data_IF_934311650830
#
_entry.id   IF_934311650830
#
_cell.length_a   1.000
_cell.length_b   1.000
_cell.length_c   1.000
_cell.angle_alpha   90.00
_cell.angle_beta   90.00
_cell.angle_gamma   90.00
#
_symmetry.space_group_name_H-M   'P 1'
#
loop_
_entity.id
_entity.type
_entity.pdbx_description
1 polymer ?
#
# COMPACT_ATOMS: atom_id res chain seq x y z
N UNK A 1 -8.04 -11.61 12.09
CA UNK A 1 -7.54 -10.44 13.13
C UNK A 1 -6.62 -9.37 11.77
N UNK A 2 -6.58 -9.45 10.61
CA UNK A 2 -6.07 -8.90 9.65
C UNK A 2 -6.74 -7.62 9.20
N UNK A 3 -8.33 -7.01 9.66
CA UNK A 3 -9.26 -6.41 8.92
C UNK A 3 -8.62 -4.87 9.53
N UNK A 4 -7.29 -4.74 10.22
CA UNK A 4 -6.52 -3.50 10.64
C UNK A 4 -6.13 -2.83 9.70
N UNK A 5 -5.00 -3.49 8.81
CA UNK A 5 -4.19 -3.03 7.75
C UNK A 5 -4.78 -2.74 6.32
N UNK A 6 -4.46 -1.56 6.23
CA UNK A 6 -5.25 -0.88 5.22
C UNK A 6 -4.49 -1.17 3.95
N UNK A 7 -3.12 -1.80 3.61
CA UNK A 7 -2.87 -2.36 2.63
C UNK A 7 -3.32 -3.88 2.50
N UNK A 8 -4.43 -4.35 3.16
CA UNK A 8 -5.32 -5.39 2.86
C UNK A 8 -5.80 -5.46 1.82
N UNK A 9 -6.71 -4.55 1.49
CA UNK A 9 -7.21 -4.76 -0.42
C UNK A 9 -6.54 -4.75 -1.24
N UNK A 10 -4.73 -4.66 -0.93
CA UNK A 10 -3.90 -4.69 -2.25
C UNK A 10 -3.34 -6.72 -2.03
N UNK A 11 -3.47 -6.82 -0.85
CA UNK A 11 -3.10 -8.57 -0.99
C UNK A 11 -4.32 -9.37 -1.55
N UNK A 12 -5.30 -8.70 -1.06
CA UNK A 12 -6.14 -9.70 -1.31
C UNK A 12 -6.71 -9.87 -2.72
N UNK A 13 -6.64 -8.11 -3.66
CA UNK A 13 -6.70 -7.82 -5.35
C UNK A 13 -5.15 -9.33 -5.71
N UNK A 14 -4.10 -8.91 -5.31
CA UNK A 14 -3.20 -9.84 -5.74
C UNK A 14 -3.33 -11.48 -5.09
N UNK A 15 -4.18 -11.94 -4.03
CA UNK A 15 -4.63 -13.54 -3.99
C UNK A 15 -5.17 -13.63 -5.34
N UNK A 16 -6.56 -12.87 -5.94
CA UNK A 16 -7.66 -13.15 -6.87
C UNK A 16 -6.91 -12.74 -8.14
N UNK A 17 -6.19 -12.10 -8.06
CA UNK A 17 -5.36 -11.62 -9.77
C UNK A 17 -4.94 -13.17 -9.65
N UNK A 18 -3.66 -14.08 -8.85
CA UNK A 18 -2.89 -14.99 -9.35
C UNK A 18 -3.74 -16.25 -8.90
N UNK A 19 -4.93 -16.44 -8.25
CA UNK A 19 -5.80 -17.57 -8.10
C UNK A 19 -6.76 -17.26 -9.22
N UNK A 20 -7.54 -16.04 -9.46
CA UNK A 20 -8.38 -16.46 -10.34
C UNK A 20 -9.97 -16.00 -9.10
N UNK A 21 -11.20 -15.60 -9.81
CA UNK A 21 -12.34 -15.69 -9.01
C UNK A 21 -12.51 -14.15 -8.52
N UNK A 22 -13.53 -14.10 -7.60
CA UNK A 22 -13.96 -12.59 -7.62
C UNK A 22 -13.39 -12.39 -6.02
N UNK A 23 -12.75 -11.14 -6.30
CA UNK A 23 -12.06 -10.18 -4.90
C UNK A 23 -12.99 -9.91 -3.73
N UNK A 24 -12.62 -11.06 -2.68
CA UNK A 24 -13.23 -10.66 -1.58
C UNK A 24 -12.78 -10.06 -0.31
N UNK A 25 -13.20 -8.98 -0.32
CA UNK A 25 -11.91 -7.89 0.79
C UNK A 25 -12.31 -8.27 2.40
N UNK A 26 -13.25 -8.64 2.46
CA UNK A 26 -13.75 -9.40 3.93
C UNK A 26 -15.02 -8.22 4.44
N UNK A 27 -15.91 -9.20 4.89
CA UNK A 27 -17.07 -8.67 5.39
C UNK A 27 -16.60 -7.36 6.29
N UNK A 28 -15.88 -7.62 7.58
CA UNK A 28 -15.34 -6.87 8.56
C UNK A 28 -14.65 -5.75 8.20
N UNK A 29 -13.83 -6.15 7.24
CA UNK A 29 -13.01 -5.08 6.21
C UNK A 29 -13.49 -3.56 5.97
N UNK A 30 -14.62 -4.03 5.17
CA UNK A 30 -15.23 -3.44 4.01
C UNK A 30 -16.04 -2.36 4.67
N UNK A 31 -16.90 -3.15 5.94
CA UNK A 31 -17.79 -2.64 7.03
C UNK A 31 -16.99 -0.97 7.99
N UNK A 32 -15.78 -1.95 8.00
CA UNK A 32 -14.93 -0.52 8.82
C UNK A 32 -14.53 0.67 7.65
N UNK A 33 -14.10 0.22 6.43
CA UNK A 33 -13.96 1.39 5.54
C UNK A 33 -15.03 1.90 4.72
N UNK A 34 -16.02 1.29 4.76
CA UNK A 34 -17.09 1.80 4.40
C UNK A 34 -16.91 1.68 2.30
N UNK A 35 -16.87 0.41 2.35
CA UNK A 35 -16.87 0.19 0.96
C UNK A 35 -17.32 -0.98 0.71
N UNK A 36 -17.45 -1.78 -0.92
CA UNK A 36 -18.27 -2.79 -1.24
C UNK A 36 -17.13 -3.95 -0.51
N UNK A 37 -17.85 -5.11 -0.23
CA UNK A 37 -17.19 -6.31 0.15
C UNK A 37 -16.48 -6.91 -1.25
N UNK A 38 -16.71 -7.20 -2.46
CA UNK A 38 -16.57 -7.52 -3.54
C UNK A 38 -15.82 -6.42 -4.97
N UNK A 39 -14.99 -6.87 -5.05
CA UNK A 39 -14.16 -5.88 -5.82
C UNK A 39 -14.31 -6.47 -7.66
N UNK A 40 -13.35 -6.30 -8.38
CA UNK A 40 -13.31 -7.34 -9.35
C UNK A 40 -13.56 -8.94 -10.00
N UNK A 41 -13.74 -8.80 -10.86
CA UNK A 41 -13.61 -10.55 -10.98
C UNK A 41 -12.47 -10.71 -12.00
N UNK A 42 -11.95 -11.94 -11.80
CA UNK A 42 -10.83 -12.69 -12.49
C UNK A 42 -11.36 -14.03 -13.33
N UNK A 43 -11.63 -13.37 -14.50
CA UNK A 43 -12.46 -15.49 -14.91
C UNK A 43 -11.62 -15.91 -14.67
N UNK A 44 -10.37 -15.70 -15.56
CA UNK A 44 -9.06 -17.19 -15.20
C UNK A 44 -8.03 -15.63 -13.82
N UNK A 45 -7.68 -16.42 -13.32
CA UNK A 45 -6.44 -16.26 -12.49
C UNK A 45 -5.04 -16.27 -13.14
N UNK A 46 -3.79 -15.27 -13.18
CA UNK A 46 -2.90 -15.39 -13.90
C UNK A 46 -1.98 -16.96 -13.13
N UNK A 47 -2.39 -17.43 -12.38
CA UNK A 47 -1.62 -18.43 -11.79
C UNK A 47 -2.60 -19.51 -11.24
N UNK A 48 -3.44 -20.09 -11.46
CA UNK A 48 -4.66 -20.67 -10.77
C UNK A 48 -4.21 -22.04 -9.90
N UNK A 49 -3.35 -22.66 -10.93
CA UNK A 49 -2.70 -23.73 -9.95
C UNK A 49 -1.92 -23.71 -8.75
N UNK A 50 -1.51 -22.21 -8.45
CA UNK A 50 -1.21 -21.84 -7.32
C UNK A 50 -1.55 -22.35 -6.42
N UNK A 51 -0.85 -23.12 -5.37
CA UNK A 51 -0.73 -23.95 -3.54
C UNK A 51 0.56 -24.23 -3.15
N UNK A 52 0.37 -25.57 -2.54
CA UNK A 52 1.55 -26.02 -1.65
C UNK A 52 2.79 -26.51 -2.14
N UNK A 53 1.66 -27.41 -3.66
CA UNK A 53 2.58 -28.37 -4.48
C UNK A 53 3.03 -27.73 -5.75
N UNK A 54 2.29 -26.18 -5.89
CA UNK A 54 3.10 -25.34 -6.73
C UNK A 54 3.54 -23.82 -6.41
N UNK A 55 4.05 -24.13 -5.40
CA UNK A 55 4.19 -22.64 -4.82
C UNK A 55 5.07 -21.48 -5.50
N UNK A 56 5.16 -20.34 -5.26
CA UNK A 56 5.66 -19.03 -6.01
C UNK A 56 6.57 -18.13 -5.48
N UNK A 57 7.52 -17.82 -6.09
CA UNK A 57 8.71 -16.70 -5.46
C UNK A 57 7.84 -15.39 -5.75
N UNK A 58 7.71 -14.33 -4.95
CA UNK A 58 7.11 -13.04 -4.62
C UNK A 58 8.30 -11.80 -4.67
N UNK A 59 8.42 -10.96 -5.61
CA UNK A 59 9.68 -9.98 -6.04
C UNK A 59 8.50 -8.54 -5.35
N UNK A 60 8.58 -7.84 -4.24
CA UNK A 60 8.13 -6.38 -3.79
C UNK A 60 9.11 -5.69 -4.15
N UNK A 61 8.53 -4.85 -5.69
CA UNK A 61 9.19 -3.48 -5.48
C UNK A 61 8.70 -2.53 -4.14
N UNK A 62 9.29 -0.94 -3.19
CA UNK A 62 8.39 -0.52 -2.60
C UNK A 62 7.41 -0.95 -1.42
N UNK A 63 6.58 -0.22 -1.83
CA UNK A 63 5.01 -0.62 -0.85
C UNK A 63 4.57 -2.39 -1.34
N UNK A 64 5.17 -2.69 -2.49
CA UNK A 64 4.94 -4.17 -2.92
C UNK A 64 5.87 -5.35 -1.88
N UNK A 65 6.52 -4.81 -0.97
CA UNK A 65 7.50 -5.61 -0.30
C UNK A 65 6.59 -6.34 0.79
N UNK A 66 5.77 -4.72 1.70
CA UNK A 66 4.83 -4.97 2.73
C UNK A 66 3.53 -5.73 2.27
N UNK A 67 3.06 -5.78 0.93
CA UNK A 67 1.73 -6.33 0.70
C UNK A 67 2.10 -7.81 0.44
N UNK A 68 3.48 -8.26 -0.15
CA UNK A 68 3.49 -9.79 -0.47
C UNK A 68 3.67 -10.55 1.37
N UNK A 69 4.48 -9.48 2.35
CA UNK A 69 4.57 -10.24 3.16
C UNK A 69 3.56 -10.25 4.09
N UNK A 70 2.56 -9.43 3.93
CA UNK A 70 0.79 -9.31 4.45
C UNK A 70 0.60 -10.15 3.81
N UNK A 71 0.26 -10.73 2.32
CA UNK A 71 -0.57 -11.89 1.72
C UNK A 71 -0.18 -13.40 2.31
N UNK A 72 1.29 -13.43 2.52
CA UNK A 72 1.70 -14.47 3.16
C UNK A 72 1.10 -14.58 4.60
N UNK A 73 1.28 -13.67 5.25
CA UNK A 73 0.66 -13.70 6.79
C UNK A 73 -1.17 -14.45 6.55
N UNK A 74 -1.57 -13.40 5.90
CA UNK A 74 -3.22 -13.96 5.28
C UNK A 74 -3.40 -15.46 4.74
N UNK A 75 -2.40 -15.96 4.16
CA UNK A 75 -2.05 -17.36 3.54
C UNK A 75 -2.18 -18.14 4.88
N UNK A 76 -1.17 -18.06 5.78
CA UNK A 76 -1.18 -19.13 6.62
C UNK A 76 -2.58 -18.68 7.99
N UNK A 77 -2.95 -17.59 8.31
CA UNK A 77 -4.29 -17.22 8.78
C UNK A 77 -5.10 -17.78 7.91
N UNK A 78 -5.42 -18.34 6.72
CA UNK A 78 -6.11 -18.76 6.03
C UNK A 78 -7.33 -17.68 5.85
N UNK A 79 -7.34 -16.59 5.77
CA UNK A 79 -8.13 -15.57 5.67
C UNK A 79 -8.80 -15.08 4.14
N UNK A 80 -9.13 -15.97 3.51
CA UNK A 80 -9.68 -16.34 1.53
C UNK A 80 -10.54 -17.29 1.90
N UNK A 81 -11.85 -16.57 2.59
CA UNK A 81 -13.21 -17.82 2.13
C UNK A 81 -13.32 -18.58 1.03
N UNK A 82 -13.34 -19.33 1.26
CA UNK A 82 -13.75 -20.29 -0.13
C UNK A 82 -12.48 -21.18 -0.54
N UNK A 83 -11.16 -20.91 0.72
CA UNK A 83 -9.80 -21.53 0.54
C UNK A 83 -8.82 -21.98 1.53
N UNK A 84 -9.62 -22.98 2.30
CA UNK A 84 -9.22 -23.12 3.59
C UNK A 84 -8.28 -24.24 3.48
N UNK A 85 -7.78 -24.45 2.68
CA UNK A 85 -6.47 -25.07 2.34
C UNK A 85 -5.09 -24.03 2.38
N UNK A 86 -5.40 -22.78 1.90
CA UNK A 86 -4.04 -21.97 1.97
C UNK A 86 -2.99 -22.24 3.17
N UNK A 87 -1.88 -21.97 3.06
CA UNK A 87 -0.80 -22.15 3.67
C UNK A 87 0.52 -21.05 3.81
N UNK A 88 1.35 -20.44 4.47
CA UNK A 88 2.45 -19.70 4.05
C UNK A 88 3.33 -20.38 3.31
N UNK A 89 3.42 -21.56 2.98
CA UNK A 89 4.25 -22.59 2.30
C UNK A 89 3.84 -22.61 0.56
N UNK A 90 2.86 -21.74 0.35
CA UNK A 90 2.37 -21.65 -1.16
C UNK A 90 3.59 -20.31 -1.76
N UNK A 91 4.08 -19.83 -0.92
CA UNK A 91 5.48 -19.14 -0.64
C UNK A 91 6.40 -19.05 -0.71
N UNK A 92 7.39 -19.68 -1.59
CA UNK A 92 8.86 -20.03 -1.46
C UNK A 92 9.83 -18.85 -0.98
N UNK A 93 9.62 -17.77 -1.57
CA UNK A 93 10.79 -16.94 -1.28
C UNK A 93 9.67 -15.72 -1.19
N UNK A 94 10.15 -14.38 -0.51
CA UNK A 94 9.94 -12.99 -0.85
C UNK A 94 10.98 -11.93 -1.21
N UNK A 95 11.30 -11.29 -1.59
CA UNK A 95 12.11 -10.47 -2.05
C UNK A 95 11.88 -9.13 -2.32
N UNK A 96 12.74 -8.37 -0.83
CA UNK A 96 11.73 -6.81 -0.95
C UNK A 96 13.25 -6.27 -1.82
N UNK A 97 12.72 -4.97 -2.80
CA UNK A 97 13.79 -4.59 -3.67
C UNK A 97 13.22 -3.12 -2.95
N UNK A 98 13.96 -2.04 -2.64
CA UNK A 98 14.24 -0.94 -1.86
C UNK A 98 12.17 -0.78 -0.91
N UNK A 99 12.02 -1.75 -0.26
CA UNK A 99 10.96 -2.03 0.51
C UNK A 99 10.89 -0.96 1.55
N UNK A 100 9.61 -0.63 1.43
CA UNK A 100 9.48 0.61 2.68
C UNK A 100 8.85 -0.49 4.21
N UNK A 101 9.49 -1.46 4.61
CA UNK A 101 9.37 -2.25 5.71
C UNK A 101 9.37 -1.70 7.01
N UNK A 102 9.84 -0.56 7.36
CA UNK A 102 9.96 0.12 8.62
C UNK A 102 9.16 1.28 8.53
N UNK A 103 8.39 1.77 6.94
CA UNK A 103 7.90 2.68 7.18
C UNK A 103 8.86 3.79 6.09
N UNK A 104 8.27 5.15 5.61
CA UNK A 104 9.15 6.07 4.95
C UNK A 104 8.69 7.00 5.29
N UNK A 105 9.81 8.02 5.55
CA UNK A 105 9.80 9.55 6.05
C UNK A 105 8.71 10.37 5.03
N UNK A 106 9.39 9.79 3.79
CA UNK A 106 8.75 10.32 2.72
C UNK A 106 7.14 10.16 2.41
N UNK A 107 6.11 9.50 3.49
CA UNK A 107 4.76 9.26 4.27
C UNK A 107 4.56 11.10 4.21
N UNK A 108 4.92 11.35 5.62
CA UNK A 108 5.02 12.83 6.32
C UNK A 108 5.44 13.75 5.04
N UNK A 109 6.35 14.05 4.08
CA UNK A 109 6.95 14.73 3.02
C UNK A 109 5.57 14.51 2.00
N UNK A 110 5.51 13.52 2.03
CA UNK A 110 4.00 13.68 1.16
C UNK A 110 2.38 14.36 1.67
N UNK A 111 2.62 14.48 2.91
CA UNK A 111 1.78 15.10 3.70
C UNK A 111 0.84 14.99 4.89
N UNK A 112 1.26 13.35 4.68
CA UNK A 112 0.57 12.79 6.01
C UNK A 112 0.97 13.05 7.35
N UNK A 113 -0.32 13.79 8.13
CA UNK A 113 0.22 14.54 9.85
C UNK A 113 0.88 12.89 10.20
N UNK A 114 1.73 13.17 11.03
CA UNK A 114 2.55 12.46 12.03
C UNK A 114 1.95 11.85 13.30
N UNK A 115 0.72 12.52 13.46
CA UNK A 115 0.23 12.75 15.31
C UNK A 115 -0.85 11.29 14.72
N UNK A 116 -1.82 11.18 13.75
CA UNK A 116 -2.08 9.97 13.37
C UNK A 116 -1.79 9.04 12.54
N UNK A 117 -0.83 9.44 11.78
CA UNK A 117 0.04 8.58 10.63
C UNK A 117 -1.44 8.23 9.66
N UNK A 118 -2.09 8.79 9.29
CA UNK A 118 -3.24 8.72 8.46
C UNK A 118 -4.22 10.05 8.13
N UNK A 119 -3.94 10.90 8.33
CA UNK A 119 -4.66 12.27 7.70
C UNK A 119 -3.59 13.23 7.08
N UNK A 120 -4.64 13.79 6.26
CA UNK A 120 -3.75 15.00 5.15
C UNK A 120 -3.69 16.23 5.61
N UNK A 121 -2.52 16.75 5.57
CA UNK A 121 -1.86 17.75 5.74
C UNK A 121 -3.42 18.53 4.96
N UNK A 122 -3.32 19.98 5.34
CA UNK A 122 -4.41 20.74 4.40
C UNK A 122 -4.03 21.14 3.12
N UNK A 123 -2.50 21.71 3.22
CA UNK A 123 -2.01 22.29 1.65
C UNK A 123 -0.91 21.31 1.57
N UNK A 124 -0.68 20.28 0.78
CA UNK A 124 0.63 19.53 0.53
C UNK A 124 -0.37 18.36 -0.58
N UNK A 125 1.22 18.20 -1.50
CA UNK A 125 1.07 17.20 -3.08
C UNK A 125 0.12 16.09 -2.48
N UNK A 126 -0.24 15.32 -1.49
CA UNK A 126 -1.40 14.61 -1.59
C UNK A 126 -2.50 15.04 -1.54
N UNK A 127 -2.96 16.30 -1.31
CA UNK A 127 -4.71 17.00 -1.55
C UNK A 127 -4.18 16.87 -3.03
N UNK A 128 -3.35 17.40 -3.98
CA UNK A 128 -3.20 17.41 -5.38
C UNK A 128 -4.36 15.76 -5.76
N UNK A 129 -2.98 14.90 -5.69
CA UNK A 129 -3.20 13.51 -5.48
C UNK A 129 -4.70 12.83 -5.47
N UNK A 130 -4.51 13.23 -4.46
CA UNK A 130 -6.27 12.95 -3.88
C UNK A 130 -7.48 13.76 -4.83
N UNK A 131 -7.40 14.88 -4.87
CA UNK A 131 -8.35 15.70 -5.56
C UNK A 131 -8.57 15.11 -7.19
N UNK A 132 -7.06 14.97 -7.36
CA UNK A 132 -7.51 14.37 -9.02
C UNK A 132 -7.73 12.65 -9.13
N UNK A 133 -7.59 11.93 -8.36
CA UNK A 133 -7.62 10.47 -8.17
C UNK A 133 -9.53 10.69 -7.86
N UNK A 134 -9.90 11.45 -6.89
CA UNK A 134 -11.25 11.44 -7.00
C UNK A 134 -11.98 11.95 -8.05
N UNK A 135 -11.57 12.87 -8.48
CA UNK A 135 -12.04 13.19 -10.25
C UNK A 135 -11.92 12.51 -11.41
N UNK A 136 -11.15 11.79 -11.17
CA UNK A 136 -10.77 10.51 -12.03
C UNK A 136 -11.90 9.24 -12.01
N UNK A 137 -11.87 8.93 -10.96
CA UNK A 137 -12.87 8.10 -10.01
C UNK A 137 -14.23 8.27 -10.59
N UNK A 138 -14.16 9.70 -10.10
CA UNK A 138 -15.49 10.12 -10.24
C UNK A 138 -16.45 10.24 -11.62
N UNK A 139 -15.57 10.76 -12.58
CA UNK A 139 -15.31 10.75 -14.14
C UNK A 139 -15.91 9.48 -14.46
N UNK A 140 -15.26 8.44 -14.24
CA UNK A 140 -15.63 7.17 -15.02
C UNK A 140 -15.57 7.01 -16.32
N UNK A 141 -13.99 7.55 -16.89
CA UNK A 141 -14.16 7.69 -18.28
C UNK A 141 -13.70 5.79 -18.61
N UNK A 142 -13.99 5.11 -19.80
CA UNK A 142 -13.90 3.78 -19.60
C UNK A 142 -12.67 3.89 -20.17
N UNK A 143 -12.23 4.54 -21.47
CA UNK A 143 -10.52 4.54 -21.77
C UNK A 143 -9.65 4.78 -21.23
N UNK A 144 -9.86 5.69 -20.69
CA UNK A 144 -8.59 6.14 -19.43
C UNK A 144 -8.76 5.27 -18.21
N UNK A 145 -9.83 4.56 -17.88
CA UNK A 145 -9.75 3.49 -17.07
C UNK A 145 -8.71 2.24 -17.60
N UNK A 146 -8.86 2.06 -19.02
CA UNK A 146 -8.40 0.80 -19.87
C UNK A 146 -6.68 1.00 -19.48
N UNK A 147 -6.27 2.44 -19.55
CA UNK A 147 -5.16 2.64 -19.97
C UNK A 147 -3.84 2.84 -18.62
N UNK A 148 -5.24 3.21 -17.61
CA UNK A 148 -4.45 3.50 -16.47
C UNK A 148 -5.45 3.25 -15.23
N UNK A 149 -5.70 2.50 -14.08
CA UNK A 149 -6.82 2.37 -13.09
C UNK A 149 -6.13 2.01 -11.96
N UNK A 150 -6.51 3.22 -10.91
CA UNK A 150 -5.68 3.50 -9.74
C UNK A 150 -5.99 2.37 -8.40
N UNK A 151 -7.31 1.26 -8.99
CA UNK A 151 -7.81 0.43 -8.18
C UNK A 151 -8.64 0.89 -6.86
N UNK A 152 -9.67 1.92 -6.66
CA UNK A 152 -10.34 1.96 -6.21
C UNK A 152 -11.89 1.60 -6.30
N UNK A 153 -12.26 0.91 -7.48
CA UNK A 153 -13.34 0.31 -7.54
C UNK A 153 -14.32 0.27 -6.77
N UNK A 154 -13.96 -0.65 -5.84
CA UNK A 154 -14.79 -0.87 -4.45
C UNK A 154 -15.29 0.12 -3.50
N UNK A 155 -14.66 1.16 -3.70
CA UNK A 155 -15.55 2.66 -3.20
C UNK A 155 -16.74 3.00 -4.03
N UNK A 156 -16.95 2.65 -4.90
CA UNK A 156 -18.23 2.60 -6.08
C UNK A 156 -18.24 4.43 -6.34
N UNK A 157 -16.78 5.14 -6.96
CA UNK A 157 -16.88 6.49 -6.78
C UNK A 157 -17.27 7.06 -7.88
N UNK A 158 -17.70 6.39 -8.67
CA UNK A 158 -18.49 6.52 -10.27
C UNK A 158 -19.75 7.68 -10.04
N UNK A 159 -19.91 9.03 -10.91
CA UNK A 159 -20.95 9.35 -11.20
C UNK A 159 -22.15 8.89 -11.14
N UNK A 160 -22.05 7.42 -11.90
CA UNK A 160 -23.26 6.92 -12.19
C UNK A 160 -23.84 5.75 -11.46
N UNK A 161 -22.93 5.84 -10.15
CA UNK A 161 -23.05 5.84 -8.51
C UNK A 161 -23.61 6.49 -7.77
N UNK A 162 -22.75 7.86 -7.57
CA UNK A 162 -22.88 8.47 -6.39
C UNK A 162 -23.59 10.12 -7.06
N UNK A 163 -23.73 10.04 -8.49
CA UNK A 163 -24.23 11.46 -9.23
C UNK A 163 -23.24 12.19 -8.83
N UNK A 164 -23.85 13.53 -9.25
CA UNK A 164 -23.17 15.09 -9.14
C UNK A 164 -23.43 15.46 -7.82
N UNK A 165 -24.20 15.08 -6.82
CA UNK A 165 -24.35 15.23 -5.65
C UNK A 165 -23.62 15.00 -4.81
N UNK A 166 -22.78 13.69 -4.92
CA UNK A 166 -21.93 12.92 -4.03
C UNK A 166 -20.37 13.57 -4.43
N UNK A 167 -20.54 14.24 -5.24
CA UNK A 167 -19.03 14.47 -5.56
C UNK A 167 -18.12 15.66 -4.55
N UNK A 168 -19.05 16.64 -3.85
CA UNK A 168 -18.97 17.54 -2.80
C UNK A 168 -17.98 16.64 -1.45
N UNK A 169 -19.02 15.80 -1.61
CA UNK A 169 -18.44 14.64 -0.54
C UNK A 169 -17.19 13.82 -0.53
N UNK A 170 -17.23 13.80 -1.47
CA UNK A 170 -15.36 12.75 -2.18
C UNK A 170 -14.75 14.12 -1.75
N UNK A 171 -14.85 14.92 -2.53
CA UNK A 171 -13.98 16.14 -2.37
C UNK A 171 -13.99 16.98 -0.79
N UNK A 172 -15.07 16.59 -0.46
CA UNK A 172 -14.17 17.10 1.22
C UNK A 172 -13.58 15.74 2.34
N UNK A 173 -13.50 14.64 0.99
CA UNK A 173 -12.75 13.50 2.06
C UNK A 173 -13.77 12.97 3.40
N UNK A 174 -15.19 13.17 3.23
CA UNK A 174 -16.11 12.72 4.07
C UNK A 174 -16.80 11.18 3.62
N UNK A 175 -16.10 11.10 2.72
CA UNK A 175 -16.32 9.49 1.64
C UNK A 175 -15.40 9.03 1.01
N UNK A 176 -15.52 7.96 0.91
CA UNK A 176 -14.41 7.40 0.08
C UNK A 176 -12.83 6.52 0.66
N UNK A 177 -12.37 6.20 0.18
CA UNK A 177 -10.59 5.73 0.41
C UNK A 177 -9.82 6.69 1.32
N UNK A 178 -9.65 7.95 1.08
CA UNK A 178 -9.12 9.14 1.55
C UNK A 178 -9.69 9.39 2.96
N UNK A 179 -11.08 9.26 3.19
CA UNK A 179 -11.87 9.48 4.29
C UNK A 179 -11.39 8.84 5.48
N UNK A 180 -11.64 7.23 5.21
CA UNK A 180 -11.07 6.00 6.13
C UNK A 180 -9.52 5.79 6.00
N UNK A 181 -8.75 6.24 5.37
CA UNK A 181 -7.27 5.83 5.25
C UNK A 181 -6.96 4.75 4.35
N UNK A 182 -8.46 3.67 3.78
CA UNK A 182 -8.21 3.10 3.17
C UNK A 182 -7.13 3.11 1.89
N UNK A 183 -5.94 3.49 1.66
CA UNK A 183 -5.39 3.81 0.60
C UNK A 183 -3.61 3.58 1.11
N UNK A 184 -2.86 3.83 0.29
CA UNK A 184 -1.53 3.21 0.26
C UNK A 184 -0.23 4.06 1.18
N UNK A 185 -0.82 5.65 1.65
CA UNK A 185 0.11 5.93 1.76
C UNK A 185 0.13 5.88 3.73
N UNK A 186 -0.69 6.16 4.02
CA UNK A 186 -0.92 5.65 5.92
C UNK A 186 0.17 4.04 5.85
N UNK A 187 -0.19 3.26 5.14
CA UNK A 187 0.75 2.40 5.78
C UNK A 187 2.13 2.44 5.14
N UNK A 188 2.98 3.35 4.94
CA UNK A 188 4.11 3.93 4.62
C UNK A 188 4.57 4.17 5.59
N UNK A 189 3.69 5.11 6.53
CA UNK A 189 3.78 6.02 7.75
C UNK A 189 4.84 4.99 8.83
N UNK A 190 5.93 5.25 9.67
CA UNK A 190 6.34 4.51 10.52
C UNK A 190 5.75 3.83 11.83
N UNK A 191 4.08 4.40 12.15
CA UNK A 191 3.57 3.87 12.94
C UNK A 191 2.97 2.61 12.73
N UNK A 192 2.30 2.67 11.47
CA UNK A 192 1.21 2.01 10.64
C UNK A 192 2.37 0.91 10.03
N UNK A 193 3.89 0.76 9.45
CA UNK A 193 4.88 0.35 8.70
C UNK A 193 5.08 -0.84 10.43
N UNK A 194 5.40 0.17 12.09
CA UNK A 194 5.65 -0.74 12.98
C UNK A 194 4.33 -1.55 13.91
N UNK A 195 3.29 -1.16 13.34
CA UNK A 195 2.12 -2.13 13.76
C UNK A 195 2.13 -3.81 12.78
N UNK A 196 2.18 -2.48 11.21
CA UNK A 196 1.88 -4.42 10.38
C UNK A 196 3.00 -5.00 10.90
N UNK A 197 4.39 -4.45 11.39
CA UNK A 197 5.79 -5.48 11.74
C UNK A 197 5.33 -6.65 12.93
N UNK A 198 4.53 -5.90 14.01
CA UNK A 198 3.75 -6.24 14.93
C UNK A 198 3.05 -7.91 14.51
N UNK A 199 2.51 -7.51 13.45
CA UNK A 199 1.13 -8.75 13.29
C UNK A 199 1.64 -9.67 12.72
N UNK A 200 2.81 -8.91 11.83
CA UNK A 200 2.90 -9.97 9.99
C UNK A 200 4.36 -10.75 10.57
N UNK A 201 4.57 -11.95 10.62
CA UNK A 201 5.66 -12.17 10.72
C UNK A 201 6.87 -12.95 9.81
N UNK A 202 7.86 -13.50 10.13
CA UNK A 202 8.61 -14.65 9.05
C UNK A 202 7.94 -15.89 9.06
N UNK A 203 7.72 -16.77 8.25
CA UNK A 203 7.53 -18.42 8.26
C UNK A 203 9.26 -19.06 8.19
N UNK A 204 9.26 -20.23 8.97
CA UNK A 204 11.06 -21.01 8.56
C UNK A 204 11.15 -21.59 7.58
N UNK A 205 10.46 -21.87 6.33
CA UNK A 205 9.80 -22.19 5.47
C UNK A 205 10.21 -22.00 4.18
N UNK A 206 10.41 -20.37 4.25
CA UNK A 206 10.71 -19.24 3.60
C UNK A 206 11.55 -18.78 3.01
N UNK A 207 12.20 -18.15 2.15
CA UNK A 207 13.87 -17.31 1.87
C UNK A 207 12.93 -16.23 2.13
N UNK A 208 13.80 -14.97 3.13
CA UNK A 208 13.22 -13.66 2.88
C UNK A 208 14.44 -13.18 2.26
N UNK A 209 14.59 -12.51 0.95
CA UNK A 209 15.98 -11.66 0.72
C UNK A 209 15.28 -9.62 0.65
N UNK A 210 16.53 -9.24 1.05
CA UNK A 210 16.00 -7.44 0.77
C UNK A 210 17.24 -6.73 0.65
N UNK A 211 16.94 -6.24 -0.66
CA UNK A 211 17.93 -4.87 -1.07
C UNK A 211 17.83 -3.81 -0.96
N UNK A 212 18.59 -3.11 0.22
CA UNK A 212 18.57 -1.67 0.40
C UNK A 212 19.15 -0.91 -0.83
N UNK A 213 18.73 0.24 -1.14
CA UNK A 213 19.16 1.06 -2.13
C UNK A 213 19.56 1.86 -1.36
N UNK A 214 20.53 2.60 -2.00
CA UNK A 214 20.69 4.24 -1.73
C UNK A 214 21.53 4.98 -2.58
N UNK A 215 20.75 6.36 -2.64
CA UNK A 215 21.51 7.85 -4.12
C UNK A 215 21.78 8.66 -3.16
N UNK A 216 22.09 8.43 -1.55
CA UNK A 216 22.96 9.63 -1.10
C UNK A 216 24.51 9.46 -0.24
N UNK A 217 25.25 10.65 -0.54
CA UNK A 217 26.23 10.77 -0.06
C UNK A 217 26.37 11.78 1.48
N UNK A 218 27.57 11.20 2.44
CA UNK A 218 27.70 11.96 3.45
C UNK A 218 28.67 12.91 3.35
N UNK A 219 28.69 14.39 3.10
CA UNK A 219 29.53 15.33 3.38
C UNK A 219 29.64 16.10 4.55
N UNK A 220 30.76 16.23 5.20
CA UNK A 220 31.20 16.85 6.63
C UNK A 220 29.83 16.79 7.46
N UNK A 221 29.53 15.25 7.38
CA UNK A 221 28.74 14.32 8.74
C UNK A 221 27.16 14.48 8.16
N UNK A 222 27.17 15.59 7.28
CA UNK A 222 25.31 15.89 6.75
C UNK A 222 25.12 14.90 5.43
N UNK A 223 23.93 14.08 4.94
CA UNK A 223 23.60 13.44 4.36
C UNK A 223 23.31 14.59 3.21
N UNK A 224 23.73 14.25 1.99
CA UNK A 224 23.13 14.86 0.93
C UNK A 224 23.15 13.85 -0.22
N UNK A 225 22.28 14.59 -1.42
CA UNK A 225 22.36 13.48 -2.73
C UNK A 225 23.63 12.89 -3.43
N UNK A 226 23.56 12.14 -4.04
CA UNK A 226 24.34 11.17 -4.84
C UNK A 226 25.09 12.35 -6.25
N UNK A 227 24.37 13.23 -6.10
CA UNK A 227 24.40 14.00 -7.59
C UNK A 227 23.55 13.69 -8.66
N UNK A 228 23.03 14.65 -9.11
CA UNK A 228 21.92 15.10 -10.23
C UNK A 228 21.74 13.95 -11.69
N UNK A 229 22.91 13.57 -11.67
CA UNK A 229 23.11 12.73 -13.04
C UNK A 229 22.82 11.11 -12.61
N UNK A 230 22.67 11.06 -10.82
CA UNK A 230 22.28 9.84 -10.74
C UNK A 230 20.66 9.46 -10.05
N UNK A 231 20.77 10.74 -10.14
CA UNK A 231 18.74 10.62 -9.43
C UNK A 231 18.42 11.16 -10.38
N UNK A 232 16.72 10.56 -10.57
CA UNK A 232 15.80 11.16 -11.69
C UNK A 232 15.33 12.67 -11.28
N UNK A 233 15.27 13.59 -12.35
CA UNK A 233 15.01 15.07 -11.77
C UNK A 233 13.89 15.41 -11.14
N UNK A 234 12.68 14.65 -11.09
CA UNK A 234 11.74 13.92 -10.77
C UNK A 234 11.40 14.01 -8.83
N UNK A 235 12.35 13.32 -8.66
CA UNK A 235 12.80 12.88 -7.11
C UNK A 235 14.05 13.65 -6.50
N UNK A 236 14.92 14.27 -7.24
CA UNK A 236 15.99 15.29 -6.66
C UNK A 236 15.57 16.17 -5.65
N UNK A 237 14.43 16.63 -5.88
CA UNK A 237 13.85 17.73 -4.53
C UNK A 237 12.92 17.17 -3.51
N UNK A 238 12.63 15.55 -3.40
CA UNK A 238 12.10 14.57 -2.57
C UNK A 238 13.67 14.39 -1.55
N UNK A 239 14.51 13.94 -2.60
CA UNK A 239 15.77 13.37 -1.80
C UNK A 239 16.27 14.54 -1.46
N UNK A 240 16.55 15.61 -1.69
CA UNK A 240 17.11 16.77 -1.16
C UNK A 240 16.06 17.16 0.33
N UNK A 241 14.83 16.74 0.43
CA UNK A 241 13.90 16.87 1.61
C UNK A 241 14.22 15.87 2.54
N UNK A 242 14.15 14.85 1.74
CA UNK A 242 14.72 13.31 2.90
C UNK A 242 16.24 13.20 3.56
N UNK A 243 16.86 14.42 2.80
CA UNK A 243 18.31 14.19 3.71
C UNK A 243 18.40 15.46 4.65
N UNK A 244 17.42 16.21 4.70
CA UNK A 244 17.01 17.35 5.85
C UNK A 244 16.18 16.87 6.96
N UNK A 245 15.27 16.03 6.78
CA UNK A 245 14.30 15.33 7.56
C UNK A 245 14.63 14.69 9.11
N UNK A 246 14.14 14.83 10.19
CA UNK A 246 14.24 14.83 11.53
C UNK A 246 13.09 14.29 12.13
N UNK A 247 13.39 13.08 12.53
CA UNK A 247 11.74 12.51 13.08
C UNK A 247 11.23 13.62 14.35
N UNK A 248 10.11 13.74 14.13
CA UNK A 248 9.76 14.20 14.89
C UNK A 248 8.82 13.94 16.35
N UNK A 249 9.50 13.20 16.74
CA UNK A 249 9.22 12.50 18.45
C UNK A 249 10.85 12.22 18.36
N UNK A 250 11.02 12.58 19.73
CA UNK A 250 12.27 12.76 20.28
C UNK A 250 13.11 11.54 20.58
N UNK A 251 12.47 10.29 20.17
CA UNK A 251 12.98 8.55 19.68
C UNK A 251 12.40 8.40 18.94
N UNK A 252 13.17 7.57 18.06
CA UNK A 252 12.42 7.24 16.91
C UNK A 252 11.80 5.77 17.43
N UNK A 253 10.66 5.18 16.94
CA UNK A 253 10.19 4.21 16.85
C UNK A 253 10.86 2.86 16.97
N UNK A 254 12.21 2.85 16.36
CA UNK A 254 13.01 1.85 16.31
C UNK A 254 14.37 2.29 16.31
N UNK A 255 15.13 1.67 16.74
CA UNK A 255 16.89 2.19 16.97
C UNK A 255 16.98 1.79 15.38
N UNK A 256 18.21 3.07 15.19
CA UNK A 256 18.60 3.02 14.23
C UNK A 256 17.65 3.66 13.29
N UNK A 257 16.61 4.50 13.56
CA UNK A 257 15.92 5.46 12.33
C UNK A 257 16.76 6.37 12.18
N UNK A 258 16.68 7.01 11.42
CA UNK A 258 17.78 8.18 11.29
C UNK A 258 16.88 9.21 10.08
#
# INVERSE_FOLDING_TARGET
MHARLTSGFRARALFYYLKGGRVDYGEEHSRTYGHARFGRAYDRGHYPMWDEEHPAHFVGHSAGAQVIRLLQQMLHDKAFDGYENTSENWVVSVTSLSGVLNGSTTAYLGGIRPEDGRSIRFVCLAQIYRVGTTIYHWLDIPWLRRYYDFGFDHFGMSWRTVGVSGLPSLLAGTSGPFATGDWILPDLTIQNAARMNADVRTFPDTFYFSYATRRTTKFCGITVPSGVMHIHPLVFIHVMQLCRWRHFAAEPPCKGYR
#
